data_IF_154655369358
#
_entry.id   IF_154655369358
#
_cell.length_a   1.000
_cell.length_b   1.000
_cell.length_c   1.000
_cell.angle_alpha   90.00
_cell.angle_beta   90.00
_cell.angle_gamma   90.00
#
_symmetry.space_group_name_H-M   'P 1'
#
loop_
_entity.id
_entity.type
_entity.pdbx_description
1 polymer ?
#
# COMPACT_ATOMS: atom_id res chain seq x y z
N UNK A 1 0.87 -15.50 5.02
CA UNK A 1 1.53 -15.18 3.79
C UNK A 1 0.42 -13.83 3.22
N UNK A 2 1.02 -13.45 1.67
CA UNK A 2 0.54 -12.57 0.89
C UNK A 2 0.13 -13.38 -0.68
N UNK A 3 -0.74 -13.28 -1.21
CA UNK A 3 -1.28 -13.18 -2.41
C UNK A 3 -1.05 -12.12 -3.23
N UNK A 4 -0.36 -13.17 -4.25
CA UNK A 4 0.39 -12.00 -5.44
C UNK A 4 -0.82 -12.21 -6.89
N UNK A 5 -1.37 -11.15 -7.03
CA UNK A 5 -2.02 -10.92 -8.38
C UNK A 5 -1.40 -9.98 -9.18
N UNK A 6 -1.51 -10.43 -10.76
CA UNK A 6 -1.46 -9.78 -11.62
C UNK A 6 -3.29 -9.47 -12.52
N UNK A 7 -2.99 -7.86 -12.44
CA UNK A 7 -4.54 -7.49 -12.76
C UNK A 7 -3.89 -6.68 -14.55
N UNK A 8 -4.07 -7.17 -15.25
CA UNK A 8 -4.06 -6.64 -16.60
C UNK A 8 -5.79 -5.77 -16.79
N UNK A 9 -5.50 -4.11 -17.39
CA UNK A 9 -6.81 -3.76 -17.51
C UNK A 9 -6.53 -3.40 -19.12
N UNK A 10 -7.75 -3.62 -20.40
CA UNK A 10 -8.23 -3.14 -20.79
C UNK A 10 -9.23 -2.30 -21.34
N UNK A 11 -8.61 -0.71 -21.79
CA UNK A 11 -10.07 0.15 -22.03
C UNK A 11 -9.95 0.33 -23.32
N UNK A 12 -11.58 0.08 -23.95
CA UNK A 12 -11.81 0.45 -25.49
C UNK A 12 -13.22 1.37 -25.59
N UNK A 13 -12.73 2.45 -26.17
CA UNK A 13 -13.97 3.09 -26.58
C UNK A 13 -14.77 2.47 -27.46
N UNK A 14 -15.95 2.95 -27.14
CA UNK A 14 -16.79 2.02 -28.23
C UNK A 14 -17.43 2.92 -29.49
N UNK A 15 -17.10 3.84 -29.96
CA UNK A 15 -17.52 4.88 -30.62
C UNK A 15 -16.03 5.81 -31.37
N UNK A 16 -15.93 5.76 -32.70
CA UNK A 16 -14.62 6.66 -33.52
C UNK A 16 -14.14 7.58 -32.88
N UNK A 17 -12.94 8.02 -33.05
CA UNK A 17 -11.54 7.21 -33.60
C UNK A 17 -11.72 6.27 -32.29
N UNK A 18 -11.40 4.51 -32.74
CA UNK A 18 -11.54 3.51 -31.38
C UNK A 18 -10.19 3.66 -30.86
N UNK A 19 -10.03 3.93 -29.44
CA UNK A 19 -8.94 3.70 -28.71
C UNK A 19 -8.85 2.45 -27.90
N UNK A 20 -7.62 2.01 -27.95
CA UNK A 20 -7.12 0.46 -26.88
C UNK A 20 -6.11 1.01 -25.90
N UNK A 21 -6.04 1.50 -24.41
CA UNK A 21 -5.16 0.75 -24.11
C UNK A 21 -4.76 0.00 -22.58
N UNK A 22 -4.11 -0.24 -22.42
CA UNK A 22 -4.06 -1.51 -21.56
C UNK A 22 -2.81 -0.92 -20.29
N UNK A 23 -3.30 -1.68 -19.22
CA UNK A 23 -2.74 -0.89 -18.13
C UNK A 23 -2.06 -2.26 -17.40
N UNK A 24 -1.03 -2.48 -17.07
CA UNK A 24 -0.83 -3.75 -15.37
C UNK A 24 -0.06 -3.20 -14.56
N UNK A 25 -0.64 -3.97 -13.28
CA UNK A 25 -0.28 -3.71 -12.54
C UNK A 25 -0.26 -5.02 -11.32
N UNK A 26 0.83 -4.99 -10.22
CA UNK A 26 0.39 -6.16 -9.46
C UNK A 26 -0.15 -5.94 -8.04
N UNK A 27 -0.84 -6.88 -7.15
CA UNK A 27 -0.96 -6.40 -6.03
C UNK A 27 -0.91 -7.65 -5.25
N UNK A 28 -0.60 -7.35 -3.96
CA UNK A 28 -0.67 -8.07 -2.89
C UNK A 28 -1.64 -8.21 -2.23
N UNK A 29 -2.12 -9.33 -1.64
CA UNK A 29 -3.27 -9.08 -0.97
C UNK A 29 -3.56 -10.39 -0.24
N UNK A 30 -4.03 -10.20 1.00
CA UNK A 30 -4.10 -10.97 2.11
C UNK A 30 -5.92 -11.94 1.77
N UNK A 31 -5.60 -12.75 2.42
CA UNK A 31 -7.07 -14.08 2.80
C UNK A 31 -7.97 -12.97 3.35
N UNK A 32 -9.43 -13.09 3.03
CA UNK A 32 -10.65 -11.87 3.47
C UNK A 32 -10.23 -10.39 3.17
N UNK A 33 -8.87 -10.12 2.03
CA UNK A 33 -9.41 -8.59 1.89
C UNK A 33 -9.63 -8.29 0.91
N UNK A 34 -9.98 -7.31 0.59
CA UNK A 34 -10.67 -7.06 -1.33
C UNK A 34 -9.79 -5.95 -1.64
N UNK A 35 -9.65 -5.75 -3.26
CA UNK A 35 -8.82 -5.25 -3.36
C UNK A 35 -9.31 -4.54 -5.04
N UNK A 36 -8.62 -3.68 -5.69
CA UNK A 36 -8.81 -3.19 -6.84
C UNK A 36 -10.05 -2.16 -6.75
N UNK A 37 -10.12 -0.37 -6.73
CA UNK A 37 -11.20 0.26 -6.35
C UNK A 37 -11.42 0.82 -7.92
N UNK A 38 -12.40 0.80 -7.97
CA UNK A 38 -12.74 1.93 -8.75
C UNK A 38 -12.79 3.03 -8.64
N UNK A 39 -12.98 4.59 -9.53
CA UNK A 39 -12.44 5.91 -8.71
C UNK A 39 -14.02 6.11 -8.03
N UNK A 40 -14.99 6.09 -8.40
CA UNK A 40 -16.38 6.10 -8.03
C UNK A 40 -17.14 5.41 -7.07
N UNK A 41 -16.07 4.27 -6.39
CA UNK A 41 -16.87 3.66 -5.78
C UNK A 41 -15.87 2.88 -4.48
N UNK A 42 -16.12 2.75 -3.45
CA UNK A 42 -16.00 2.59 -2.40
C UNK A 42 -15.46 0.85 -2.33
N UNK A 43 -16.71 0.29 -2.86
CA UNK A 43 -16.51 -1.39 -3.12
C UNK A 43 -15.07 -1.94 -3.42
N UNK A 44 -14.58 -2.60 -2.89
CA UNK A 44 -13.49 -3.86 -3.94
C UNK A 44 -14.26 -4.53 -5.24
N UNK A 45 -13.23 -4.12 -6.17
CA UNK A 45 -14.14 -5.22 -7.37
C UNK A 45 -13.91 -6.47 -7.24
N UNK A 46 -12.86 -7.10 -6.35
CA UNK A 46 -12.20 -8.45 -6.19
C UNK A 46 -12.29 -8.28 -4.06
N UNK A 47 -12.45 -9.33 -4.34
CA UNK A 47 -12.53 -9.91 -2.82
C UNK A 47 -11.56 -11.90 -2.66
N UNK A 48 -10.89 -11.63 -2.13
CA UNK A 48 -10.22 -13.06 -1.60
C UNK A 48 -11.23 -13.56 -0.52
N UNK A 49 -11.74 -14.77 -0.68
CA UNK A 49 -12.17 -15.30 0.37
C UNK A 49 -11.68 -16.49 0.43
N UNK A 50 -11.18 -17.21 0.05
CA UNK A 50 -10.38 -18.46 0.52
C UNK A 50 -9.23 -19.13 -0.45
N UNK A 51 -8.02 -19.03 0.38
CA UNK A 51 -7.11 -19.97 0.06
C UNK A 51 -7.09 -21.13 0.40
N UNK A 52 -6.56 -22.26 -0.69
CA UNK A 52 -6.26 -23.65 -0.39
C UNK A 52 -5.75 -24.29 -1.30
N UNK A 53 -4.23 -24.62 -0.93
CA UNK A 53 -3.43 -25.51 -2.15
C UNK A 53 -3.52 -25.01 -3.34
N UNK A 54 -2.91 -24.19 -3.34
CA UNK A 54 -2.45 -23.43 -4.81
C UNK A 54 -3.52 -23.11 -5.71
N UNK A 55 -4.52 -22.98 -4.97
CA UNK A 55 -5.98 -21.90 -5.34
C UNK A 55 -6.42 -21.44 -4.61
N UNK A 56 -6.98 -20.35 -5.51
CA UNK A 56 -8.14 -18.81 -4.42
C UNK A 56 -9.40 -18.75 -5.24
N UNK A 57 -9.94 -18.54 -4.03
CA UNK A 57 -11.89 -18.16 -3.97
C UNK A 57 -11.49 -17.13 -4.33
N UNK A 58 -12.05 -16.32 -5.07
CA UNK A 58 -12.23 -14.54 -5.44
C UNK A 58 -13.95 -14.54 -6.11
N UNK A 59 -14.28 -13.54 -5.36
CA UNK A 59 -15.71 -13.11 -5.47
C UNK A 59 -15.19 -11.77 -5.93
N UNK A 60 -16.13 -11.76 -7.22
CA UNK A 60 -15.91 -10.20 -7.89
C UNK A 60 -17.33 -9.54 -7.14
N UNK A 61 -16.92 -8.35 -7.98
CA UNK A 61 -18.23 -7.54 -7.72
C UNK A 61 -19.43 -7.59 -8.75
N UNK A 62 -20.87 -7.47 -8.63
CA UNK A 62 -21.91 -7.81 -9.37
C UNK A 62 -21.86 -7.43 -10.90
N UNK A 63 -21.42 -6.08 -10.75
CA UNK A 63 -21.25 -4.98 -12.42
C UNK A 63 -20.61 -5.91 -13.39
N UNK A 64 -19.37 -6.55 -12.81
CA UNK A 64 -18.67 -7.25 -13.56
C UNK A 64 -19.29 -8.52 -14.08
N UNK A 65 -19.15 -8.83 -15.59
CA UNK A 65 -19.00 -10.34 -15.87
C UNK A 65 -18.27 -10.93 -16.42
N UNK A 66 -18.20 -12.06 -15.94
CA UNK A 66 -16.85 -13.44 -16.12
C UNK A 66 -17.34 -13.77 -17.54
N UNK A 67 -16.18 -13.63 -17.97
CA UNK A 67 -15.93 -13.49 -19.90
C UNK A 67 -15.53 -15.71 -19.91
N UNK A 68 -16.16 -16.26 -20.79
CA UNK A 68 -16.11 -17.54 -21.06
C UNK A 68 -16.32 -18.56 -20.04
N UNK A 69 -16.78 -17.96 -19.31
CA UNK A 69 -17.60 -19.44 -18.09
C UNK A 69 -19.41 -18.90 -18.16
N UNK A 70 -19.94 -20.13 -17.70
CA UNK A 70 -20.93 -19.78 -17.36
C UNK A 70 -21.27 -19.20 -16.23
N UNK A 71 -22.15 -18.01 -16.37
CA UNK A 71 -21.89 -16.77 -14.96
C UNK A 71 -22.45 -17.51 -13.95
N UNK A 72 -21.62 -17.91 -12.61
CA UNK A 72 -22.43 -18.26 -11.16
C UNK A 72 -22.86 -17.45 -10.58
N UNK A 73 -23.74 -17.65 -10.41
CA UNK A 73 -24.98 -16.89 -9.28
C UNK A 73 -24.12 -16.09 -8.19
N UNK A 74 -23.40 -17.01 -7.35
CA UNK A 74 -22.38 -16.52 -6.37
C UNK A 74 -21.64 -15.11 -6.87
N UNK A 75 -21.38 -14.81 -7.86
CA UNK A 75 -20.34 -14.44 -8.74
C UNK A 75 -19.13 -14.41 -7.46
N UNK A 76 -18.65 -15.81 -7.15
CA UNK A 76 -17.84 -16.38 -6.83
C UNK A 76 -16.91 -17.27 -7.66
N UNK A 77 -15.59 -17.46 -8.52
CA UNK A 77 -14.64 -18.20 -9.10
C UNK A 77 -13.89 -18.97 -8.33
N UNK A 78 -13.09 -19.33 -8.93
CA UNK A 78 -11.55 -20.48 -8.50
C UNK A 78 -10.80 -20.10 -9.38
N UNK A 79 -9.41 -19.86 -8.57
CA UNK A 79 -7.98 -19.05 -9.79
C UNK A 79 -7.07 -20.46 -9.05
N UNK A 80 -6.46 -21.14 -10.06
CA UNK A 80 -5.66 -21.67 -9.99
C UNK A 80 -4.44 -21.21 -9.97
N UNK A 81 -3.27 -21.22 -9.75
CA UNK A 81 -1.59 -20.70 -10.33
C UNK A 81 -1.21 -20.47 -11.47
N UNK A 82 -1.05 -19.43 -11.91
CA UNK A 82 -0.87 -19.02 -13.54
C UNK A 82 -2.34 -18.75 -14.79
N UNK A 83 -3.69 -19.34 -13.37
CA UNK A 83 -4.75 -19.23 -14.22
C UNK A 83 -5.18 -17.47 -14.76
N UNK A 84 -5.44 -17.48 -15.84
CA UNK A 84 -5.75 -15.72 -16.09
C UNK A 84 -7.62 -16.01 -16.20
N UNK A 85 -8.53 -15.24 -15.13
CA UNK A 85 -9.64 -14.67 -15.73
C UNK A 85 -10.24 -13.82 -16.09
N UNK A 86 -10.94 -13.20 -16.97
CA UNK A 86 -11.31 -11.98 -17.69
C UNK A 86 -12.58 -11.53 -17.10
N UNK A 87 -12.70 -10.49 -16.93
CA UNK A 87 -13.79 -9.85 -15.98
C UNK A 87 -14.24 -8.88 -16.51
N UNK A 88 -15.55 -8.33 -17.11
CA UNK A 88 -15.74 -7.54 -18.13
C UNK A 88 -17.03 -6.29 -17.51
N UNK A 89 -16.79 -4.97 -17.33
CA UNK A 89 -18.13 -4.37 -17.35
C UNK A 89 -18.16 -2.84 -18.05
N UNK A 90 -19.34 -2.57 -18.17
CA UNK A 90 -19.40 -1.07 -19.44
C UNK A 90 -19.62 0.15 -18.29
N UNK A 91 -18.60 0.93 -18.37
CA UNK A 91 -18.31 2.25 -18.33
C UNK A 91 -18.95 3.45 -18.76
N UNK A 92 -20.48 3.70 -18.61
CA UNK A 92 -20.59 4.91 -19.87
C UNK A 92 -20.43 4.41 -21.38
N UNK A 93 -19.68 5.01 -22.19
CA UNK A 93 -19.07 4.30 -23.56
C UNK A 93 -18.00 3.45 -23.68
N UNK A 94 -17.46 3.15 -22.75
CA UNK A 94 -16.47 2.90 -22.54
C UNK A 94 -16.23 1.34 -21.94
N UNK A 95 -16.04 0.42 -23.06
CA UNK A 95 -15.66 -1.15 -22.11
C UNK A 95 -14.44 -1.24 -21.54
N UNK A 96 -14.55 -1.55 -20.39
CA UNK A 96 -13.27 -2.02 -19.73
C UNK A 96 -13.38 -3.33 -18.85
N UNK A 97 -12.08 -4.03 -19.47
CA UNK A 97 -11.99 -5.70 -19.06
C UNK A 97 -10.39 -5.82 -18.62
N UNK A 98 -11.23 -6.50 -17.53
CA UNK A 98 -9.75 -7.06 -16.49
C UNK A 98 -9.86 -7.99 -16.61
N UNK A 99 -8.13 -8.18 -16.49
CA UNK A 99 -7.69 -9.98 -16.34
C UNK A 99 -6.97 -9.94 -15.02
N UNK A 100 -7.31 -10.90 -14.51
CA UNK A 100 -6.92 -11.54 -13.35
C UNK A 100 -6.21 -12.60 -13.23
N UNK A 101 -4.76 -12.55 -13.06
CA UNK A 101 -4.13 -13.74 -12.72
C UNK A 101 -3.97 -13.58 -11.64
N UNK A 102 -3.97 -15.17 -10.61
CA UNK A 102 -3.26 -15.48 -9.62
C UNK A 102 -1.96 -16.07 -9.64
N UNK A 103 -0.44 -15.30 -9.18
CA UNK A 103 0.59 -15.71 -9.56
C UNK A 103 1.44 -16.70 -8.26
N UNK A 104 0.92 -16.42 -7.32
CA UNK A 104 0.89 -17.49 -5.92
C UNK A 104 1.00 -17.18 -4.37
N UNK A 105 1.59 -17.98 -3.87
CA UNK A 105 1.74 -16.97 -2.39
C UNK A 105 3.46 -16.92 -2.53
N UNK A 106 3.39 -15.85 -1.97
CA UNK A 106 4.64 -14.98 -1.45
C UNK A 106 5.16 -14.88 0.28
N UNK A 107 6.06 -14.98 0.81
CA UNK A 107 6.03 -14.47 2.01
C UNK A 107 6.10 -12.84 2.10
N UNK A 108 5.38 -12.43 2.95
CA UNK A 108 5.10 -10.77 3.33
C UNK A 108 6.48 -10.62 3.04
N UNK A 109 6.80 -9.29 2.52
CA UNK A 109 8.37 -8.41 2.48
C UNK A 109 7.98 -7.98 4.25
N UNK A 110 9.67 -8.45 4.51
CA UNK A 110 10.14 -7.96 6.10
C UNK A 110 10.03 -6.14 5.65
N UNK A 111 9.22 -5.96 6.84
CA UNK A 111 9.29 -3.82 6.76
C UNK A 111 10.71 -3.69 6.37
N UNK A 112 11.28 -3.37 5.17
CA UNK A 112 12.42 -2.33 4.99
C UNK A 112 11.91 -1.81 6.31
N UNK A 113 13.75 -1.36 7.30
CA UNK A 113 13.30 -0.50 8.60
C UNK A 113 13.17 0.76 7.34
N UNK A 114 12.48 1.94 8.59
CA UNK A 114 12.52 2.88 7.75
C UNK A 114 13.60 3.64 8.06
N UNK A 115 14.22 4.73 7.02
CA UNK A 115 15.37 5.28 7.19
C UNK A 115 15.04 6.29 8.58
N UNK A 116 15.99 6.30 9.70
CA UNK A 116 16.08 7.09 10.40
C UNK A 116 15.79 8.26 10.11
N UNK A 117 14.94 9.81 10.76
CA UNK A 117 15.13 10.39 10.20
C UNK A 117 16.82 10.75 10.89
N UNK A 118 17.86 11.11 9.67
CA UNK A 118 19.08 12.06 9.95
C UNK A 118 18.79 13.35 10.37
N UNK A 119 19.78 12.81 12.07
CA UNK A 119 19.99 13.84 13.09
C UNK A 119 20.64 14.90 12.45
N UNK A 120 20.16 16.10 11.82
CA UNK A 120 21.28 17.26 11.18
C UNK A 120 22.53 17.40 12.86
N UNK A 121 23.75 16.73 12.53
CA UNK A 121 24.71 17.32 12.95
C UNK A 121 24.69 19.01 12.37
N UNK A 122 24.45 19.82 13.84
CA UNK A 122 24.49 21.10 14.09
C UNK A 122 26.49 21.30 14.25
N UNK A 123 26.61 22.39 13.25
CA UNK A 123 28.37 22.35 13.26
C UNK A 123 28.78 22.86 14.30
N UNK A 124 29.74 22.07 15.13
CA UNK A 124 30.25 22.66 16.22
C UNK A 124 31.02 23.54 15.85
N UNK A 125 31.26 24.84 16.35
CA UNK A 125 31.65 25.97 16.28
C UNK A 125 33.19 25.71 17.16
N UNK A 126 34.59 25.66 16.04
CA UNK A 126 35.45 25.50 16.62
C UNK A 126 35.93 26.67 17.43
N UNK A 127 36.11 26.66 18.71
CA UNK A 127 36.26 28.03 19.82
C UNK A 127 38.03 28.03 19.95
N UNK A 128 38.77 28.55 18.83
CA UNK A 128 40.17 28.75 19.06
C UNK A 128 40.00 29.36 20.38
N UNK A 129 41.18 28.95 21.76
CA UNK A 129 41.95 29.71 22.52
C UNK A 129 42.81 30.22 22.09
N UNK A 130 42.69 31.58 22.21
CA UNK A 130 44.24 32.19 22.68
C UNK A 130 44.00 33.35 23.20
N UNK A 131 45.33 32.99 24.77
CA UNK A 131 45.21 33.80 26.07
C UNK A 131 45.81 34.87 26.05
N UNK A 132 45.79 36.02 27.32
CA UNK A 132 45.28 36.57 28.26
C UNK A 132 45.57 37.67 28.46
N UNK A 133 44.38 38.85 28.71
CA UNK A 133 44.89 39.75 29.69
C UNK A 133 43.60 40.59 30.58
N UNK A 134 43.94 40.44 31.80
CA UNK A 134 43.26 41.46 32.98
C UNK A 134 43.43 42.72 33.26
N UNK A 135 42.75 43.20 34.29
CA UNK A 135 41.81 43.03 35.43
C UNK A 135 40.68 44.12 34.74
N UNK A 136 39.05 43.67 34.79
CA UNK A 136 39.10 44.39 36.60
C UNK A 136 37.42 44.36 36.66
N UNK A 137 36.79 44.25 38.22
CA UNK A 137 35.34 44.53 38.42
C UNK A 137 34.70 43.84 39.17
N UNK A 138 35.18 42.85 39.92
CA UNK A 138 34.16 42.79 41.34
C UNK A 138 32.70 42.79 41.20
N UNK A 139 31.88 41.86 41.36
CA UNK A 139 30.87 41.58 42.59
C UNK A 139 30.08 40.01 42.65
N UNK A 140 30.02 39.95 43.61
CA UNK A 140 28.78 38.87 44.10
C UNK A 140 28.24 37.98 43.53
N UNK A 141 28.21 36.48 44.01
CA UNK A 141 27.17 35.61 44.80
C UNK A 141 26.13 35.75 44.22
N UNK A 142 25.05 34.10 44.68
CA UNK A 142 25.11 32.96 45.25
C UNK A 142 24.55 31.94 44.83
N UNK A 143 24.42 30.91 44.61
CA UNK A 143 24.21 29.90 45.60
C UNK A 143 22.58 28.98 45.14
N UNK A 144 23.01 28.12 45.24
CA UNK A 144 21.69 26.98 45.89
C UNK A 144 20.46 26.67 44.89
N UNK A 145 20.95 25.40 45.01
CA UNK A 145 19.50 24.43 45.35
C UNK A 145 18.57 23.24 43.83
N UNK A 146 19.31 22.39 44.35
CA UNK A 146 18.27 21.17 44.21
C UNK A 146 17.08 21.14 44.48
N UNK A 147 16.53 20.54 43.84
CA UNK A 147 14.86 19.99 44.12
C UNK A 147 14.65 18.60 43.09
N UNK A 148 14.47 17.42 44.31
CA UNK A 148 14.58 16.30 43.76
C UNK A 148 12.48 16.20 43.95
N UNK A 149 11.85 15.94 42.69
CA UNK A 149 10.77 14.60 42.87
C UNK A 149 9.95 14.70 42.28
N UNK A 150 9.38 13.18 41.51
CA UNK A 150 8.47 12.01 42.24
C UNK A 150 7.41 12.41 41.12
N UNK A 151 6.74 11.16 41.48
CA UNK A 151 5.59 9.95 41.25
C UNK A 151 4.16 10.59 40.39
N UNK A 152 4.01 10.27 39.18
CA UNK A 152 2.93 8.88 39.33
C UNK A 152 1.91 8.93 39.38
N UNK A 153 0.99 8.64 38.21
CA UNK A 153 -0.64 8.02 38.05
C UNK A 153 -1.56 9.06 37.56
N UNK A 154 -2.30 8.57 36.24
CA UNK A 154 -3.62 8.07 36.69
C UNK A 154 -3.39 6.90 35.09
#
# INVERSE_FOLDING_TARGET
MSLLFEISEVFQDWKPPFQKRTTQKEVRVQEKEGFEFTPKNTEPIFQVLENHNGRVLVEYRKDFTLKGYSQPRSKQVWLNTAETKEFSFLWGNNGITKKLTFKGQEPKPNPEPEPLPEKETTPIEEVVHTTPGAPEGNQQTLDGSKILESIETI
#
